data_IF_164313148953
#
_entry.id   IF_164313148953
#
_cell.length_a   1.000
_cell.length_b   1.000
_cell.length_c   1.000
_cell.angle_alpha   90.00
_cell.angle_beta   90.00
_cell.angle_gamma   90.00
#
_symmetry.space_group_name_H-M   'P 1'
#
loop_
_entity.id
_entity.type
_entity.pdbx_description
1 polymer ?
#
# COMPACT_ATOMS: atom_id res chain seq x y z
N UNK A 1 18.46 -0.93 1.74
CA UNK A 1 17.99 -2.35 1.62
C UNK A 1 17.02 -3.12 1.88
N UNK A 2 16.15 -2.54 0.38
CA UNK A 2 15.35 -3.46 -0.44
C UNK A 2 15.40 -4.79 -1.30
N UNK A 3 16.83 -4.43 -1.51
CA UNK A 3 16.76 -5.88 -2.80
C UNK A 3 16.82 -7.26 -2.38
N UNK A 4 16.01 -7.77 -1.06
CA UNK A 4 15.56 -8.75 -0.73
C UNK A 4 14.59 -9.56 -1.39
N UNK A 5 15.14 -10.53 -1.55
CA UNK A 5 14.40 -11.08 -2.89
C UNK A 5 12.87 -10.61 -3.58
N UNK A 6 13.79 -10.69 -5.07
CA UNK A 6 12.65 -9.82 -6.00
C UNK A 6 11.09 -10.80 -5.66
N UNK A 7 10.16 -9.58 -5.08
CA UNK A 7 8.69 -9.91 -4.49
C UNK A 7 8.19 -8.75 -4.37
N UNK A 8 6.76 -8.83 -5.19
CA UNK A 8 6.20 -8.09 -5.41
C UNK A 8 5.79 -7.69 -3.95
N UNK A 9 5.54 -6.22 -3.78
CA UNK A 9 4.72 -5.06 -2.76
C UNK A 9 3.48 -4.70 -2.74
N UNK A 10 2.41 -4.82 -2.35
CA UNK A 10 1.53 -4.12 -1.89
C UNK A 10 1.40 -3.38 -0.35
N UNK A 11 0.47 -2.18 -0.39
CA UNK A 11 0.40 -1.62 0.55
C UNK A 11 -1.01 -1.59 1.26
N UNK A 12 -1.56 -1.82 2.82
CA UNK A 12 -2.47 -0.64 2.90
C UNK A 12 -2.51 0.61 2.81
N UNK A 13 -3.82 1.30 3.07
CA UNK A 13 -3.62 2.90 3.11
C UNK A 13 -2.69 3.47 3.75
N UNK A 14 -2.62 3.03 4.75
CA UNK A 14 -1.59 3.21 6.14
C UNK A 14 -0.16 3.10 5.28
N UNK A 15 -0.07 2.25 4.88
CA UNK A 15 1.29 1.87 4.76
C UNK A 15 2.30 2.53 3.45
N UNK A 16 1.18 3.29 2.48
CA UNK A 16 1.85 4.27 1.62
C UNK A 16 2.97 4.86 1.78
N UNK A 17 3.54 5.13 0.82
CA UNK A 17 5.31 5.44 0.75
C UNK A 17 6.27 4.69 1.64
N UNK A 18 5.92 3.45 2.24
CA UNK A 18 7.04 3.15 3.42
C UNK A 18 7.43 1.74 2.40
N UNK A 19 6.99 1.81 0.93
CA UNK A 19 7.98 1.00 -0.07
C UNK A 19 7.56 2.33 -1.76
N UNK A 20 8.72 2.98 -2.68
CA UNK A 20 8.18 3.83 -3.41
C UNK A 20 7.61 3.25 -4.22
N UNK A 21 6.47 4.15 -4.66
CA UNK A 21 5.52 4.07 -5.80
C UNK A 21 5.79 3.80 -6.89
N UNK A 22 6.81 4.12 -7.67
CA UNK A 22 7.42 4.58 -8.71
C UNK A 22 8.15 2.52 -9.09
N UNK A 23 8.29 2.35 -7.54
CA UNK A 23 9.49 0.88 -8.03
C UNK A 23 8.44 -0.07 -8.80
N UNK A 24 9.18 -1.21 -9.43
CA UNK A 24 8.28 -1.97 -10.59
C UNK A 24 7.88 -2.85 -10.13
N UNK A 25 7.80 -3.28 -8.72
CA UNK A 25 7.21 -4.29 -7.81
C UNK A 25 6.33 -4.19 -6.94
N UNK A 26 6.00 -2.50 -6.73
CA UNK A 26 5.08 -2.01 -6.43
C UNK A 26 3.67 -2.30 -6.72
N UNK A 27 2.66 -3.10 -6.25
CA UNK A 27 1.48 -3.35 -6.78
C UNK A 27 0.25 -2.41 -6.55
N UNK A 28 0.63 -1.45 -6.10
CA UNK A 28 -0.61 -0.24 -5.24
C UNK A 28 -0.75 -0.93 -3.63
N UNK A 29 -2.17 0.19 -3.90
CA UNK A 29 -3.08 -0.76 -2.39
C UNK A 29 -3.44 -1.58 -2.50
N UNK A 30 -3.30 -2.80 -1.14
CA UNK A 30 -4.80 -3.71 -1.05
C UNK A 30 -6.01 -3.66 -0.40
N UNK A 31 -6.74 -4.12 -0.57
CA UNK A 31 -8.26 -4.46 -0.14
C UNK A 31 -9.17 -3.50 -0.58
N UNK A 32 -10.42 -3.10 -0.11
CA UNK A 32 -11.60 -2.77 -0.45
C UNK A 32 -11.23 -1.62 -1.87
N UNK A 33 -10.80 -1.18 -1.63
CA UNK A 33 -10.26 0.03 -2.60
C UNK A 33 -9.19 0.18 -3.29
N UNK A 34 -8.62 -0.91 -3.14
CA UNK A 34 -7.10 -1.90 -3.92
C UNK A 34 -7.50 -1.37 -5.30
N UNK A 35 -6.25 -1.51 -6.05
CA UNK A 35 -6.17 -1.95 -7.25
C UNK A 35 -6.84 -3.54 -7.81
N UNK A 36 -7.44 -4.36 -8.82
CA UNK A 36 -8.22 -5.02 -8.83
C UNK A 36 -6.72 -6.27 -8.81
N UNK A 37 -5.90 -5.52 -10.00
CA UNK A 37 -4.31 -6.79 -9.90
C UNK A 37 -4.03 -7.08 -8.66
N UNK A 38 -4.26 -5.98 -7.91
CA UNK A 38 -3.14 -6.22 -6.11
C UNK A 38 -3.96 -7.32 -5.50
N UNK A 39 -5.42 -7.41 -5.50
CA UNK A 39 -6.67 -8.23 -5.46
C UNK A 39 -5.91 -9.64 -5.46
N UNK A 40 -6.19 -9.26 -7.37
CA UNK A 40 -6.06 -10.60 -7.67
C UNK A 40 -4.23 -11.75 -7.55
N UNK A 41 -3.30 -11.04 -7.35
CA UNK A 41 -2.21 -10.99 -6.99
C UNK A 41 -1.90 -11.75 -5.61
N UNK A 42 -2.81 -11.13 -4.52
CA UNK A 42 -2.78 -11.47 -3.27
C UNK A 42 -3.77 -13.53 -3.54
N UNK A 43 -4.76 -13.01 -3.88
CA UNK A 43 -5.50 -14.19 -3.92
C UNK A 43 -4.73 -15.75 -4.72
N UNK A 44 -3.85 -15.00 -5.51
CA UNK A 44 -2.95 -15.90 -6.46
C UNK A 44 -1.65 -16.46 -5.69
N UNK A 45 -1.52 -15.74 -4.32
CA UNK A 45 -0.50 -16.23 -4.02
C UNK A 45 0.55 -17.15 -3.47
N UNK A 46 1.38 -17.92 -3.63
CA UNK A 46 1.50 -19.20 -2.42
C UNK A 46 2.41 -18.60 -1.33
N UNK A 47 2.90 -17.68 -1.01
CA UNK A 47 2.98 -17.23 0.18
C UNK A 47 2.91 -15.76 0.30
N UNK A 48 2.47 -14.94 1.55
CA UNK A 48 2.14 -13.59 2.19
C UNK A 48 3.16 -13.29 3.28
N UNK A 49 4.21 -12.51 3.22
CA UNK A 49 4.83 -11.69 4.32
C UNK A 49 4.11 -10.32 4.34
N UNK A 50 3.57 -10.98 5.33
CA UNK A 50 2.77 -9.79 6.27
C UNK A 50 3.57 -9.15 6.83
N UNK A 51 3.86 -7.87 6.51
CA UNK A 51 4.88 -6.84 7.67
C UNK A 51 3.61 -5.65 8.55
N UNK A 52 3.87 -5.78 9.79
CA UNK A 52 3.23 -4.96 10.26
C UNK A 52 1.78 -4.50 9.75
N UNK A 53 1.22 -5.42 9.51
CA UNK A 53 -0.61 -5.33 8.80
C UNK A 53 -0.81 -5.92 9.47
N UNK A 54 -2.50 -5.17 10.10
CA UNK A 54 -3.57 -6.15 10.69
C UNK A 54 -4.72 -6.31 10.68
N UNK A 55 -4.49 -6.79 9.31
CA UNK A 55 -5.54 -7.33 8.85
C UNK A 55 -7.39 -7.16 9.05
N UNK A 56 -7.31 -5.77 8.58
CA UNK A 56 -8.51 -5.48 9.00
C UNK A 56 -9.54 -5.93 8.16
N UNK A 57 -10.41 -5.75 8.23
CA UNK A 57 -12.05 -5.89 7.73
C UNK A 57 -11.98 -5.20 6.00
N UNK A 58 -11.32 -4.17 5.89
CA UNK A 58 -10.94 -3.17 5.23
C UNK A 58 -9.78 -3.75 3.99
N UNK A 59 -8.70 -4.65 4.63
CA UNK A 59 -7.75 -4.82 3.91
C UNK A 59 -8.37 -6.23 3.38
N UNK A 60 -8.49 -7.00 4.34
CA UNK A 60 -8.81 -8.66 4.30
C UNK A 60 -10.20 -8.94 3.58
N UNK A 61 -11.36 -8.16 3.51
CA UNK A 61 -12.22 -8.47 3.42
C UNK A 61 -12.57 -9.81 3.96
N UNK A 62 -12.72 -10.85 3.58
CA UNK A 62 -13.53 -12.32 4.06
C UNK A 62 -12.14 -12.74 4.57
N UNK A 63 -12.13 -12.75 6.41
CA UNK A 63 -10.89 -13.05 6.85
C UNK A 63 -10.21 -14.61 6.77
N UNK A 64 -11.67 -15.86 6.55
CA UNK A 64 -11.91 -16.73 6.58
C UNK A 64 -10.78 -17.20 4.92
N UNK A 65 -11.55 -16.33 4.02
CA UNK A 65 -10.58 -16.71 2.45
C UNK A 65 -9.62 -15.97 2.20
N UNK A 66 -9.03 -15.10 3.08
CA UNK A 66 -7.66 -14.39 2.94
C UNK A 66 -6.48 -15.05 2.86
N UNK A 67 -6.13 -15.43 1.78
CA UNK A 67 -4.81 -15.94 1.51
C UNK A 67 -5.02 -17.46 1.77
N UNK A 68 -6.50 -17.81 1.42
CA UNK A 68 -6.60 -19.62 1.76
C UNK A 68 -5.55 -20.55 1.44
N UNK A 69 -5.06 -20.02 0.01
CA UNK A 69 -4.32 -20.64 -0.62
C UNK A 69 -2.50 -20.53 -0.58
N UNK A 70 -2.36 -19.63 0.54
CA UNK A 70 -1.35 -19.17 0.76
C UNK A 70 -0.73 -19.50 2.23
N UNK A 71 0.65 -19.80 2.03
CA UNK A 71 1.57 -19.64 3.31
C UNK A 71 1.77 -18.76 3.82
N UNK A 72 0.86 -18.35 4.88
CA UNK A 72 1.08 -16.70 5.54
C UNK A 72 2.37 -16.50 6.72
N UNK A 73 3.20 -15.57 6.46
CA UNK A 73 4.23 -15.45 7.67
C UNK A 73 3.72 -13.97 8.09
N UNK A 74 3.69 -14.02 9.31
CA UNK A 74 2.92 -12.62 9.82
C UNK A 74 4.22 -12.18 10.72
N UNK A 75 4.45 -10.69 10.50
CA UNK A 75 5.46 -10.12 11.34
C UNK A 75 4.98 -8.82 12.04
N UNK A 76 5.15 -8.73 13.08
CA UNK A 76 4.61 -7.56 14.13
C UNK A 76 4.94 -7.27 15.25
N UNK A 77 5.19 -6.15 15.99
CA UNK A 77 5.67 -6.04 17.20
C UNK A 77 4.82 -5.97 18.21
N UNK A 78 3.46 -6.32 17.87
CA UNK A 78 2.21 -6.39 18.90
C UNK A 78 1.77 -7.79 18.63
N UNK A 79 1.92 -8.50 19.89
CA UNK A 79 1.41 -9.78 19.71
C UNK A 79 0.20 -10.28 19.72
N UNK A 80 -0.20 -8.83 20.17
CA UNK A 80 -2.48 -9.38 20.12
C UNK A 80 -2.47 -9.07 18.41
N UNK A 81 -1.74 -8.83 17.60
CA UNK A 81 -2.45 -8.76 16.35
C UNK A 81 -1.72 -9.78 15.45
N UNK A 82 -1.27 -10.94 16.09
CA UNK A 82 -0.95 -12.08 15.59
C UNK A 82 -2.37 -13.00 15.44
N UNK A 83 -2.14 -13.89 14.10
CA UNK A 83 -3.38 -14.49 14.38
C UNK A 83 -4.75 -13.79 15.06
N UNK A 84 -5.13 -12.59 15.24
CA UNK A 84 -6.18 -11.74 15.60
C UNK A 84 -7.27 -11.99 14.31
N UNK A 85 -6.85 -11.59 13.16
CA UNK A 85 -8.20 -11.46 12.24
C UNK A 85 -7.45 -12.42 11.36
N UNK A 86 -6.64 -12.68 10.73
CA UNK A 86 -6.20 -13.84 9.69
C UNK A 86 -4.95 -15.00 10.38
N UNK A 87 -5.21 -16.44 10.07
CA UNK A 87 -4.02 -17.08 11.02
C UNK A 87 -3.32 -17.58 9.90
N UNK A 88 -2.29 -17.15 10.57
CA UNK A 88 -0.37 -17.42 9.86
C UNK A 88 -0.23 -18.33 10.00
N UNK A 89 0.96 -19.08 9.39
CA UNK A 89 1.32 -19.94 9.85
C UNK A 89 2.80 -20.20 10.75
N UNK A 90 3.43 -18.96 10.35
CA UNK A 90 4.40 -18.33 10.87
C UNK A 90 4.42 -17.09 11.50
N UNK A 91 4.80 -16.93 12.54
CA UNK A 91 4.98 -15.59 12.94
C UNK A 91 6.11 -15.04 13.65
N UNK A 92 6.47 -13.97 13.87
CA UNK A 92 7.55 -13.48 14.04
C UNK A 92 7.34 -11.74 14.69
N UNK A 93 7.41 -12.22 16.31
CA UNK A 93 7.32 -10.86 17.29
C UNK A 93 8.55 -9.98 17.75
N UNK A 94 8.33 -8.69 17.22
CA UNK A 94 9.57 -8.04 17.69
C UNK A 94 9.82 -6.53 16.55
N UNK A 95 10.68 -6.36 16.45
CA UNK A 95 11.41 -4.81 16.02
C UNK A 95 11.47 -4.95 14.53
N UNK A 96 10.50 -4.73 13.32
CA UNK A 96 10.61 -4.61 12.06
C UNK A 96 11.62 -4.91 11.46
N UNK A 97 12.28 -3.70 11.62
CA UNK A 97 13.93 -3.26 10.91
C UNK A 97 14.90 -4.07 11.48
N UNK A 98 14.86 -4.81 12.80
CA UNK A 98 15.53 -6.13 13.34
C UNK A 98 15.05 -7.36 12.45
N UNK A 99 14.20 -7.64 12.55
CA UNK A 99 13.63 -9.00 12.08
C UNK A 99 13.99 -8.95 10.43
N UNK A 100 13.66 -7.76 9.63
CA UNK A 100 13.68 -7.43 8.44
C UNK A 100 14.96 -7.53 8.01
N UNK A 101 15.99 -6.84 8.75
CA UNK A 101 17.18 -7.10 8.30
C UNK A 101 18.24 -8.58 8.60
N UNK A 102 17.74 -9.34 9.48
CA UNK A 102 18.03 -10.21 9.88
C UNK A 102 17.42 -11.42 8.56
N UNK A 103 16.37 -11.56 8.24
CA UNK A 103 15.68 -12.20 7.18
C UNK A 103 16.65 -11.97 6.19
N UNK A 104 16.86 -10.54 5.45
CA UNK A 104 17.39 -10.08 4.18
C UNK A 104 18.57 -11.00 4.48
N UNK A 105 19.70 -11.08 5.58
CA UNK A 105 20.88 -11.64 5.53
C UNK A 105 21.10 -13.12 5.65
N UNK A 106 19.85 -13.82 5.73
CA UNK A 106 19.54 -14.99 5.18
C UNK A 106 18.90 -15.38 4.28
N UNK A 107 18.34 -14.79 3.57
CA UNK A 107 17.96 -14.89 1.82
C UNK A 107 18.64 -14.62 0.72
N UNK A 108 18.91 -15.73 0.07
CA UNK A 108 19.23 -15.39 -1.64
C UNK A 108 17.78 -14.72 -2.21
N UNK A 109 18.56 -14.12 -3.08
CA UNK A 109 18.01 -13.14 -4.29
C UNK A 109 17.08 -14.48 -5.34
N UNK A 110 16.06 -14.60 -5.65
CA UNK A 110 15.24 -15.18 -6.33
C UNK A 110 14.46 -14.34 -7.61
N UNK A 111 14.56 -14.69 -8.93
CA UNK A 111 14.05 -14.25 -9.64
C UNK A 111 12.44 -15.42 -10.00
N UNK A 112 11.02 -15.12 -10.45
CA UNK A 112 10.21 -15.65 -10.57
C UNK A 112 9.67 -14.85 -11.98
N UNK A 113 10.11 -14.87 -13.49
CA UNK A 113 9.91 -14.43 -14.27
C UNK A 113 8.07 -14.59 -14.43
N UNK A 114 7.85 -15.95 -14.17
CA UNK A 114 6.45 -15.95 -14.91
C UNK A 114 5.75 -15.52 -13.81
N UNK A 115 5.53 -15.48 -12.61
CA UNK A 115 4.90 -14.95 -11.84
C UNK A 115 5.01 -13.36 -12.33
N UNK A 116 5.84 -12.37 -12.76
CA UNK A 116 5.80 -11.29 -12.49
C UNK A 116 5.06 -10.92 -14.18
N UNK A 117 5.07 -12.05 -15.21
CA UNK A 117 4.58 -12.02 -16.26
C UNK A 117 2.99 -12.24 -16.10
N UNK A 118 2.58 -12.76 -15.37
CA UNK A 118 1.13 -13.22 -15.14
C UNK A 118 0.83 -11.98 -13.95
N UNK A 119 1.30 -11.05 -13.44
CA UNK A 119 0.92 -9.45 -12.59
C UNK A 119 0.81 -8.80 -13.68
N UNK A 120 2.07 -8.51 -14.77
CA UNK A 120 1.94 -8.17 -15.58
C UNK A 120 0.12 -7.81 -16.51
N UNK A 121 0.18 -9.29 -17.35
CA UNK A 121 -0.87 -9.52 -17.69
C UNK A 121 -2.52 -8.93 -17.03
N UNK A 122 -2.41 -9.36 -15.35
CA UNK A 122 -3.73 -8.61 -14.77
C UNK A 122 -3.69 -7.19 -15.00
N UNK A 123 -2.46 -6.55 -14.51
CA UNK A 123 -2.25 -5.11 -15.26
C UNK A 123 -3.11 -4.33 -15.76
N UNK A 124 -2.56 -5.06 -17.32
CA UNK A 124 -2.74 -4.86 -18.51
C UNK A 124 -4.20 -4.98 -18.69
N UNK A 125 -4.70 -6.07 -18.41
CA UNK A 125 -6.02 -6.75 -18.47
C UNK A 125 -7.43 -5.29 -17.36
N UNK A 126 -6.70 -5.06 -16.45
CA UNK A 126 -7.27 -4.49 -15.54
C UNK A 126 -7.30 -2.50 -15.40
N UNK A 127 -5.71 -2.18 -16.06
CA UNK A 127 -5.56 -0.98 -15.83
C UNK A 127 -6.67 0.03 -17.07
N UNK A 128 -7.96 -0.32 -16.71
CA UNK A 128 -8.66 0.59 -17.19
C UNK A 128 -8.93 1.92 -16.84
N UNK A 129 -7.89 2.49 -16.58
CA UNK A 129 -7.77 4.33 -16.21
C UNK A 129 -9.11 4.62 -17.12
N UNK A 130 -10.19 5.20 -16.79
CA UNK A 130 -11.36 5.91 -17.77
C UNK A 130 -10.37 6.60 -18.49
N UNK A 131 -10.18 6.46 -20.11
CA UNK A 131 -10.47 7.71 -20.81
C UNK A 131 -10.92 9.09 -20.70
N UNK A 132 -10.25 9.67 -19.79
CA UNK A 132 -10.88 11.17 -19.59
C UNK A 132 -10.74 12.14 -21.17
N UNK A 133 -11.43 12.61 -21.24
CA UNK A 133 -11.22 13.63 -22.20
C UNK A 133 -10.31 14.62 -21.27
N UNK A 134 -9.29 15.42 -22.18
CA UNK A 134 -7.72 16.40 -21.41
C UNK A 134 -8.66 18.14 -20.98
N UNK A 135 -10.23 18.14 -21.65
CA UNK A 135 -10.89 18.97 -21.53
C UNK A 135 -11.78 18.91 -20.25
N UNK A 136 -12.04 17.79 -19.86
CA UNK A 136 -12.91 17.33 -18.70
C UNK A 136 -12.14 17.42 -17.36
N UNK A 137 -11.63 19.25 -16.97
CA UNK A 137 -11.19 19.55 -15.52
C UNK A 137 -12.01 18.85 -14.97
N UNK A 138 -13.24 18.81 -14.45
CA UNK A 138 -13.56 18.01 -13.43
C UNK A 138 -13.38 16.59 -13.33
N UNK A 139 -12.50 15.43 -13.60
CA UNK A 139 -12.73 14.38 -13.75
C UNK A 139 -11.76 14.32 -12.38
N UNK A 140 -11.42 13.24 -11.35
CA UNK A 140 -11.06 13.75 -10.32
C UNK A 140 -9.31 12.57 -10.00
N UNK A 141 -9.60 12.12 -11.40
CA UNK A 141 -7.63 11.41 -11.43
C UNK A 141 -7.27 12.53 -12.08
N UNK A 142 -7.60 13.37 -12.75
CA UNK A 142 -6.70 14.22 -13.40
C UNK A 142 -6.41 15.34 -12.36
N UNK A 143 -7.31 15.83 -11.43
CA UNK A 143 -6.87 16.51 -10.55
C UNK A 143 -6.15 15.91 -9.91
N UNK A 144 -5.80 14.75 -9.26
CA UNK A 144 -4.80 13.98 -8.71
C UNK A 144 -3.45 14.21 -9.41
N UNK A 145 -3.58 13.79 -11.13
CA UNK A 145 -2.27 13.81 -11.57
C UNK A 145 -1.59 15.04 -11.90
N UNK A 146 -2.88 16.22 -11.75
CA UNK A 146 -2.03 17.34 -11.96
C UNK A 146 -1.48 18.12 -10.66
N UNK A 147 -1.69 17.48 -9.43
CA UNK A 147 -1.24 17.94 -8.35
C UNK A 147 -0.01 16.77 -8.10
N UNK A 148 0.23 15.63 -8.31
CA UNK A 148 1.59 15.09 -8.88
C UNK A 148 2.33 15.83 -9.61
N UNK A 149 2.23 16.30 -10.58
CA UNK A 149 3.19 17.37 -11.58
C UNK A 149 3.64 18.28 -10.68
N UNK A 150 2.72 18.92 -9.46
CA UNK A 150 3.66 20.06 -9.38
C UNK A 150 3.99 20.04 -7.55
N UNK A 151 4.13 18.98 -7.00
CA UNK A 151 4.54 18.18 -6.10
C UNK A 151 5.72 17.60 -6.17
N UNK A 152 6.76 17.50 -5.15
CA UNK A 152 7.66 16.41 -4.77
C UNK A 152 7.98 15.39 -4.54
N UNK A 153 8.61 14.46 -3.95
CA UNK A 153 8.47 13.46 -2.97
C UNK A 153 8.35 13.68 -2.03
N UNK A 154 9.00 15.03 -1.26
CA UNK A 154 9.22 15.64 -0.01
C UNK A 154 7.56 16.46 0.30
N UNK A 155 6.97 16.36 -0.47
CA UNK A 155 6.10 17.61 -0.29
C UNK A 155 4.86 16.23 0.42
N UNK A 156 3.84 16.89 1.62
CA UNK A 156 2.82 16.27 2.64
C UNK A 156 1.69 16.51 2.22
N UNK A 157 1.24 15.69 1.35
CA UNK A 157 0.41 15.55 0.99
C UNK A 157 -1.05 15.18 2.19
N UNK A 158 -2.01 16.20 2.78
CA UNK A 158 -3.60 15.52 3.23
C UNK A 158 -4.32 15.67 3.21
N UNK A 159 -5.37 14.31 3.13
CA UNK A 159 -6.61 14.44 2.73
C UNK A 159 -7.79 14.33 3.86
N UNK A 160 -9.15 14.70 3.60
CA UNK A 160 -9.97 14.10 4.27
C UNK A 160 -10.41 13.00 4.29
N UNK A 161 -11.60 12.40 4.74
CA UNK A 161 -12.01 11.14 4.51
C UNK A 161 -13.10 11.38 3.43
N UNK A 162 -13.19 10.32 2.60
CA UNK A 162 -14.61 10.38 1.83
C UNK A 162 -13.84 9.83 0.12
N UNK A 163 -14.34 10.06 -0.34
CA UNK A 163 -13.66 9.50 -2.23
C UNK A 163 -12.59 9.69 -2.72
N UNK A 164 -12.47 11.41 -2.45
CA UNK A 164 -11.03 12.05 -2.88
C UNK A 164 -10.12 10.80 -1.86
N UNK A 165 -10.25 10.69 -0.97
CA UNK A 165 -9.20 9.67 -0.37
C UNK A 165 -8.48 8.58 -1.05
N UNK A 166 -9.52 7.86 -1.81
CA UNK A 166 -9.46 6.51 -1.89
C UNK A 166 -9.15 6.67 -3.46
N UNK A 167 -9.26 7.74 -4.44
CA UNK A 167 -8.76 8.21 -5.60
C UNK A 167 -7.21 8.43 -5.23
N UNK A 168 -6.62 9.81 -4.34
CA UNK A 168 -5.15 10.03 -3.70
C UNK A 168 -4.39 8.28 -2.93
N UNK A 169 -5.00 7.33 -2.87
CA UNK A 169 -4.51 6.58 -2.44
C UNK A 169 -4.12 5.20 -3.75
N UNK A 170 -5.05 5.71 -5.02
CA UNK A 170 -4.83 4.39 -6.33
C UNK A 170 -4.02 5.18 -6.92
N UNK A 171 -3.87 6.28 -7.01
CA UNK A 171 -3.29 7.63 -8.36
C UNK A 171 -2.27 7.92 -7.24
N UNK A 172 -2.35 8.88 -6.21
CA UNK A 172 -1.13 9.63 -6.42
C UNK A 172 0.01 8.29 -5.84
N UNK A 173 1.39 8.85 -6.49
CA UNK A 173 2.51 7.98 -6.10
C UNK A 173 3.38 8.47 -4.88
N UNK A 174 3.36 7.88 -3.30
CA UNK A 174 4.15 8.37 -2.63
C UNK A 174 5.23 7.42 -2.78
N UNK A 175 6.56 8.14 -2.49
CA UNK A 175 7.85 7.81 -2.89
C UNK A 175 8.57 7.37 -1.89
N UNK A 176 8.17 8.54 -0.26
CA UNK A 176 8.84 8.33 0.61
C UNK A 176 7.55 8.36 2.00
N UNK A 177 8.51 7.63 3.53
CA UNK A 177 7.05 7.63 4.31
C UNK A 177 6.70 8.98 4.74
N UNK A 178 5.61 8.83 5.53
CA UNK A 178 5.23 10.12 6.39
C UNK A 178 5.19 11.08 5.51
N UNK A 179 4.62 11.24 3.81
CA UNK A 179 4.37 12.08 3.16
C UNK A 179 3.03 12.10 2.96
N UNK A 180 2.00 11.12 3.51
CA UNK A 180 0.39 11.41 3.45
C UNK A 180 0.05 11.24 4.80
N UNK A 181 -0.72 12.55 5.28
CA UNK A 181 -1.80 11.80 6.56
C UNK A 181 -2.89 12.73 6.20
N UNK A 182 -3.67 10.99 6.53
CA UNK A 182 -5.20 10.76 6.59
C UNK A 182 -5.40 10.03 8.07
N UNK A 183 -7.14 10.63 7.58
CA UNK A 183 -7.58 9.63 8.65
C UNK A 183 -8.08 8.28 7.94
N UNK A 184 -7.18 7.29 7.88
CA UNK A 184 -7.02 5.73 7.95
C UNK A 184 -7.48 4.93 8.50
N UNK A 185 -7.72 4.75 9.52
CA UNK A 185 -8.29 4.20 11.13
C UNK A 185 -9.24 4.33 11.33
N UNK A 186 -10.08 5.31 11.94
CA UNK A 186 -11.54 5.66 12.17
C UNK A 186 -12.29 6.46 11.16
N UNK A 187 -11.47 6.91 10.34
CA UNK A 187 -12.32 7.74 8.72
C UNK A 187 -12.74 8.64 9.37
N UNK A 188 -12.30 9.91 10.35
CA UNK A 188 -12.81 10.53 10.69
C UNK A 188 -12.97 12.02 9.90
N UNK A 189 -13.99 12.57 9.48
CA UNK A 189 -14.28 13.50 8.47
C UNK A 189 -14.26 14.82 9.00
N UNK A 190 -13.52 15.79 8.69
CA UNK A 190 -13.43 17.08 9.30
C UNK A 190 -11.71 17.28 9.65
N UNK A 191 -10.91 16.30 9.77
CA UNK A 191 -9.78 15.93 9.84
C UNK A 191 -8.62 16.83 8.97
N UNK A 192 -8.62 17.00 7.69
CA UNK A 192 -8.08 17.60 6.28
C UNK A 192 -7.38 18.61 6.72
N UNK A 193 -8.20 19.77 7.31
CA UNK A 193 -7.86 20.78 7.27
C UNK A 193 -6.94 21.09 8.78
N UNK A 194 -7.73 20.85 9.66
CA UNK A 194 -6.12 20.89 10.86
C UNK A 194 -4.84 19.98 10.90
N UNK A 195 -4.88 18.77 9.77
CA UNK A 195 -3.78 18.11 9.74
C UNK A 195 -3.02 19.16 8.67
N UNK A 196 -3.61 19.82 7.47
CA UNK A 196 -2.79 20.87 6.99
C UNK A 196 -2.24 21.57 7.70
N UNK A 197 -2.91 22.49 8.37
CA UNK A 197 -2.29 22.91 8.82
C UNK A 197 -1.15 23.14 9.87
N UNK A 198 -1.38 21.73 10.82
CA UNK A 198 -0.25 21.05 11.36
C UNK A 198 0.75 20.50 10.97
N UNK A 199 0.58 19.89 9.60
CA UNK A 199 1.49 19.79 8.84
C UNK A 199 2.72 20.76 7.82
N UNK A 200 1.78 21.97 7.69
CA UNK A 200 3.07 23.41 7.43
C UNK A 200 3.33 23.90 8.73
N UNK A 201 2.78 23.85 9.68
CA UNK A 201 3.29 24.48 10.99
C UNK A 201 4.64 23.62 11.40
N UNK A 202 4.46 22.31 11.46
CA UNK A 202 5.94 21.40 11.61
C UNK A 202 6.63 21.21 10.55
N UNK A 203 6.41 21.86 9.64
CA UNK A 203 7.37 21.98 8.31
C UNK A 203 7.23 23.12 7.30
N UNK A 204 7.69 24.29 7.96
CA UNK A 204 7.68 25.82 7.24
C UNK A 204 7.80 25.86 5.84
N UNK A 205 9.22 24.88 5.45
CA UNK A 205 9.91 24.89 4.26
C UNK A 205 9.43 23.94 3.18
N UNK A 206 7.83 22.99 3.26
CA UNK A 206 6.97 22.55 2.63
C UNK A 206 6.10 22.91 1.92
#
# INVERSE_FOLDING_TARGET
GSEMCIRDRCSSVMGLGGFPASHKLFLGTLGMHGAYETGKTTANADLIIAVGARFSDRVAGDREKFGENATIIHMDIDKAEINKNVKSKFSLIGDLKDTLTTLTALCESKSNPEWLKEISDWKAQFDKTPEYNSKDFAHAYHIIESVQKLTTADDIIVTDVGQHQMWVSQKYKFEKPRTWCTSGGLGTMGYGMGAAIGAQTANPDK
#
